data_IF_848890878252
#
_entry.id   IF_848890878252
#
_cell.length_a   1.000
_cell.length_b   1.000
_cell.length_c   1.000
_cell.angle_alpha   90.00
_cell.angle_beta   90.00
_cell.angle_gamma   90.00
#
_symmetry.space_group_name_H-M   'P 1'
#
loop_
_entity.id
_entity.type
_entity.pdbx_description
1 polymer ?
#
# COMPACT_ATOMS: atom_id res chain seq x y z
N UNK A 1 -29.45 29.96 -3.11
CA UNK A 1 -29.12 29.30 -4.15
C UNK A 1 -28.47 28.25 -3.71
N UNK A 2 -28.76 27.52 -3.85
CA UNK A 2 -27.89 26.31 -2.85
C UNK A 2 -27.14 25.58 -3.78
N UNK A 3 -25.72 25.25 -3.41
CA UNK A 3 -25.13 24.35 -4.14
C UNK A 3 -25.12 22.87 -3.95
N UNK A 4 -25.51 22.05 -5.23
CA UNK A 4 -25.57 20.54 -4.81
C UNK A 4 -24.80 19.94 -4.14
N UNK A 5 -25.14 19.58 -2.76
CA UNK A 5 -24.48 18.90 -2.20
C UNK A 5 -24.15 17.26 -2.64
N UNK A 6 -23.05 16.93 -3.13
CA UNK A 6 -23.06 15.55 -4.47
C UNK A 6 -22.77 14.77 -3.08
N UNK A 7 -23.49 14.35 -2.32
CA UNK A 7 -23.64 12.50 -1.86
C UNK A 7 -22.58 12.10 -2.39
N UNK A 8 -21.04 12.07 -2.00
CA UNK A 8 -20.42 11.11 -2.00
C UNK A 8 -20.75 9.53 -0.84
N UNK A 9 -21.83 9.09 -1.82
CA UNK A 9 -21.92 7.76 -1.31
C UNK A 9 -21.26 6.67 -1.40
N UNK A 10 -20.84 6.07 0.04
CA UNK A 10 -19.60 5.70 0.21
C UNK A 10 -19.85 4.50 -0.13
N UNK A 11 -20.83 4.21 -1.34
CA UNK A 11 -20.64 2.46 -1.80
C UNK A 11 -19.59 1.70 -1.40
N UNK A 12 -19.10 1.35 0.12
CA UNK A 12 -19.00 -0.17 -0.18
C UNK A 12 -17.31 -0.07 -1.04
N UNK A 13 -16.14 0.51 -0.28
CA UNK A 13 -15.04 -0.26 -0.70
C UNK A 13 -14.76 -1.97 -0.21
N UNK A 14 -15.53 -2.87 -1.02
CA UNK A 14 -15.17 -4.03 -0.71
C UNK A 14 -13.85 -4.53 -1.32
N UNK A 15 -12.79 -4.60 -0.53
CA UNK A 15 -11.84 -5.16 -1.12
C UNK A 15 -11.79 -6.48 -0.75
N UNK A 16 -12.08 -7.40 -1.87
CA UNK A 16 -12.25 -8.66 -1.50
C UNK A 16 -11.29 -9.12 -2.17
N UNK A 17 -10.14 -9.33 -1.44
CA UNK A 17 -9.24 -10.30 -0.96
C UNK A 17 -9.18 -11.54 -1.72
N UNK A 18 -9.54 -11.80 -3.24
CA UNK A 18 -9.65 -12.90 -3.77
C UNK A 18 -8.17 -13.37 -4.16
N UNK A 19 -7.14 -13.46 -3.35
CA UNK A 19 -5.59 -13.88 -3.78
C UNK A 19 -5.76 -15.81 -4.41
N UNK A 20 -6.01 -15.54 -5.54
CA UNK A 20 -5.76 -16.77 -5.83
C UNK A 20 -4.09 -17.39 -5.52
N UNK A 21 -3.37 -18.54 -5.06
CA UNK A 21 -2.14 -18.05 -4.68
C UNK A 21 -1.63 -19.49 -5.62
N UNK A 22 -0.73 -18.93 -6.33
CA UNK A 22 0.21 -19.03 -7.36
C UNK A 22 1.33 -20.69 -6.30
N UNK A 23 1.96 -21.34 -6.31
CA UNK A 23 2.44 -21.94 -5.42
C UNK A 23 3.73 -21.83 -5.36
N UNK A 24 4.18 -20.52 -5.06
CA UNK A 24 5.31 -19.98 -4.47
C UNK A 24 4.85 -19.00 -3.86
N UNK A 25 3.58 -18.08 -3.78
CA UNK A 25 3.42 -16.64 -2.91
C UNK A 25 3.57 -16.56 -1.89
N UNK A 26 3.93 -15.49 -1.73
CA UNK A 26 3.99 -15.02 -0.34
C UNK A 26 2.52 -14.54 0.21
N UNK A 27 2.05 -15.53 1.36
CA UNK A 27 0.80 -15.01 1.93
C UNK A 27 0.42 -13.82 2.67
N UNK A 28 -0.12 -12.73 1.75
CA UNK A 28 -0.42 -11.61 2.59
C UNK A 28 -1.63 -12.21 3.43
N UNK A 29 -1.14 -11.06 4.84
CA UNK A 29 -1.78 -11.09 5.78
C UNK A 29 -3.21 -9.61 5.69
N UNK A 30 -4.31 -9.70 5.77
CA UNK A 30 -4.69 -8.26 6.13
C UNK A 30 -4.65 -7.84 7.02
N UNK A 31 -3.75 -6.84 7.64
CA UNK A 31 -4.13 -6.23 8.64
C UNK A 31 -5.10 -4.68 8.86
N UNK A 32 -5.98 -5.17 7.77
CA UNK A 32 -6.53 -3.84 7.77
C UNK A 32 -7.32 -2.88 8.50
N UNK A 33 -8.14 -4.66 9.12
CA UNK A 33 -9.33 -3.76 9.85
C UNK A 33 -8.97 -3.75 11.55
N UNK A 34 -7.65 -4.55 11.89
CA UNK A 34 -6.83 -3.76 12.98
C UNK A 34 -6.53 -2.79 13.18
N UNK A 35 -5.75 -2.36 11.99
CA UNK A 35 -5.23 -0.61 11.77
C UNK A 35 -6.11 0.12 11.71
N UNK A 36 -7.27 -0.31 11.19
CA UNK A 36 -8.65 0.69 11.19
C UNK A 36 -9.02 0.71 12.73
N UNK A 37 -9.18 -0.22 13.58
CA UNK A 37 -9.59 -0.45 14.65
C UNK A 37 -8.52 0.76 15.98
N UNK A 38 -7.84 0.09 15.35
CA UNK A 38 -6.34 0.79 16.47
C UNK A 38 -5.90 2.89 16.58
N UNK A 39 -6.13 2.39 14.91
CA UNK A 39 -5.54 4.45 14.32
C UNK A 39 -6.69 5.14 13.94
N UNK A 40 -8.20 4.40 13.94
CA UNK A 40 -9.07 5.70 13.35
C UNK A 40 -8.61 5.90 11.54
N UNK A 41 -10.07 5.82 10.75
CA UNK A 41 -9.69 6.26 9.42
C UNK A 41 -9.03 7.70 9.09
N UNK A 42 -9.03 8.38 9.98
CA UNK A 42 -7.30 10.12 9.59
C UNK A 42 -5.95 9.29 10.22
N UNK A 43 -6.04 8.69 11.36
CA UNK A 43 -5.12 8.23 11.59
C UNK A 43 -4.40 7.53 10.20
N UNK A 44 -5.36 5.70 10.28
CA UNK A 44 -4.65 4.99 8.84
C UNK A 44 -4.67 5.98 7.88
N UNK A 45 -5.04 7.02 7.25
CA UNK A 45 -4.65 7.96 6.16
C UNK A 45 -3.39 8.15 6.29
N UNK A 46 -3.22 8.95 6.90
CA UNK A 46 -1.86 9.45 7.70
C UNK A 46 -1.04 8.66 7.36
N UNK A 47 -0.75 7.28 8.39
CA UNK A 47 0.00 6.50 8.13
C UNK A 47 0.24 5.97 6.74
N UNK A 48 -0.63 5.29 6.19
CA UNK A 48 -0.65 5.75 4.21
C UNK A 48 0.04 6.44 3.94
N UNK A 49 -0.17 7.60 4.06
CA UNK A 49 0.95 8.53 3.45
C UNK A 49 2.27 8.59 4.00
N UNK A 50 2.59 8.13 4.80
CA UNK A 50 3.99 7.76 5.40
C UNK A 50 4.71 7.14 4.89
N UNK A 51 4.16 5.89 4.93
CA UNK A 51 4.70 4.97 4.16
C UNK A 51 4.78 4.72 2.67
N UNK A 52 3.82 5.52 2.27
CA UNK A 52 4.02 5.56 0.53
C UNK A 52 5.31 7.07 0.66
N UNK A 53 5.29 7.89 1.50
CA UNK A 53 6.66 9.22 1.47
C UNK A 53 7.99 8.33 1.45
N UNK A 54 7.92 7.11 2.73
CA UNK A 54 9.05 6.19 2.52
C UNK A 54 9.91 5.43 1.57
N UNK A 55 8.77 4.83 0.97
CA UNK A 55 9.17 4.08 -0.27
C UNK A 55 9.85 5.07 -1.42
N UNK A 56 8.63 6.22 -1.87
CA UNK A 56 9.06 6.90 -3.01
C UNK A 56 10.37 7.57 -3.22
N UNK A 57 10.73 7.54 -4.29
CA UNK A 57 11.44 8.85 -5.09
C UNK A 57 11.45 10.37 -4.84
N UNK A 58 11.36 10.94 -3.80
CA UNK A 58 10.59 12.32 -3.71
C UNK A 58 10.57 13.05 -5.39
N UNK A 59 12.08 13.12 -5.62
CA UNK A 59 12.18 13.73 -6.90
C UNK A 59 11.18 13.82 -7.75
N UNK A 60 10.80 12.73 -7.81
CA UNK A 60 9.86 11.83 -9.20
C UNK A 60 8.30 11.71 -8.42
N UNK A 61 8.34 11.78 -7.55
CA UNK A 61 6.82 11.49 -6.67
C UNK A 61 6.72 9.74 -7.61
N UNK A 62 7.43 8.93 -7.59
CA UNK A 62 7.00 7.69 -7.50
C UNK A 62 7.94 6.61 -6.80
N UNK A 63 7.72 5.66 -6.34
CA UNK A 63 8.09 4.34 -5.63
C UNK A 63 8.76 3.78 -7.17
N UNK A 64 10.23 3.74 -7.23
CA UNK A 64 10.79 3.28 -8.16
C UNK A 64 11.47 1.82 -7.53
N UNK A 65 12.15 0.99 -8.64
CA UNK A 65 13.00 0.23 -7.93
C UNK A 65 14.23 0.59 -7.28
N UNK A 66 14.94 1.83 -7.09
CA UNK A 66 15.89 1.84 -6.56
C UNK A 66 15.50 2.57 -5.48
N UNK A 67 14.06 3.23 -5.19
CA UNK A 67 13.69 4.08 -4.18
C UNK A 67 13.37 2.86 -3.23
N UNK A 68 12.44 1.78 -3.64
CA UNK A 68 12.15 0.62 -2.92
C UNK A 68 13.33 0.13 -2.25
N UNK A 69 14.48 -0.45 -3.25
CA UNK A 69 15.25 -1.38 -2.58
C UNK A 69 16.44 -0.58 -1.61
N UNK A 70 16.13 0.98 -1.53
CA UNK A 70 16.69 1.80 -0.32
C UNK A 70 16.01 1.49 0.95
N UNK A 71 14.83 1.73 0.63
CA UNK A 71 13.36 1.61 1.46
C UNK A 71 13.74 0.26 2.42
N UNK A 72 14.08 -1.29 1.39
CA UNK A 72 13.99 -2.06 2.21
C UNK A 72 15.13 -2.30 3.44
N UNK A 73 16.22 -1.88 3.14
CA UNK A 73 17.61 -1.73 3.82
C UNK A 73 17.53 -1.16 5.18
N UNK A 74 16.69 -0.08 4.71
CA UNK A 74 16.49 0.91 6.21
C UNK A 74 15.25 0.19 7.14
N UNK A 75 14.36 -0.46 6.21
CA UNK A 75 13.56 -1.32 7.38
C UNK A 75 13.64 -2.55 7.65
N UNK A 76 15.35 -3.10 7.32
CA UNK A 76 15.82 -4.41 7.86
C UNK A 76 15.27 -5.30 7.31
N UNK A 77 14.95 -5.11 5.72
CA UNK A 77 14.35 -6.46 5.03
C UNK A 77 15.32 -6.30 4.25
N UNK A 78 17.11 -6.20 4.43
CA UNK A 78 18.02 -6.63 3.28
C UNK A 78 17.98 -8.12 2.82
N UNK A 79 17.32 -8.90 3.10
CA UNK A 79 17.94 -10.28 2.44
C UNK A 79 16.37 -10.38 1.05
N UNK A 80 15.64 -9.69 0.93
CA UNK A 80 14.59 -9.33 -0.36
C UNK A 80 15.71 -8.78 -1.38
N UNK A 81 15.25 -10.17 -2.63
CA UNK A 81 16.34 -10.08 -3.78
C UNK A 81 15.46 -9.05 -4.63
N UNK A 82 15.89 -8.58 -5.92
CA UNK A 82 15.63 -7.77 -7.16
C UNK A 82 14.55 -8.26 -7.61
N UNK A 83 14.11 -9.69 -8.05
CA UNK A 83 13.58 -10.63 -8.37
C UNK A 83 11.50 -9.95 -7.50
N UNK A 84 11.62 -10.27 -6.32
CA UNK A 84 10.70 -10.27 -5.28
C UNK A 84 10.20 -8.57 -5.32
N UNK A 85 11.08 -7.61 -5.46
CA UNK A 85 11.58 -6.27 -5.93
C UNK A 85 10.47 -5.74 -6.71
N UNK A 86 11.22 -6.28 -8.05
CA UNK A 86 10.35 -5.96 -9.54
C UNK A 86 9.10 -6.78 -9.05
N UNK A 87 8.80 -7.98 -8.55
CA UNK A 87 7.34 -8.30 -8.55
C UNK A 87 6.39 -7.61 -8.05
N UNK A 88 6.67 -6.72 -6.59
CA UNK A 88 6.24 -5.83 -5.85
C UNK A 88 5.99 -4.81 -6.80
N UNK A 89 6.67 -4.58 -7.82
CA UNK A 89 6.40 -3.18 -8.57
C UNK A 89 5.05 -4.07 -10.13
N UNK A 90 5.04 -4.63 -10.26
CA UNK A 90 4.34 -5.37 -11.48
C UNK A 90 3.16 -4.98 -11.32
N UNK A 91 2.49 -4.27 -11.73
CA UNK A 91 0.84 -3.99 -12.08
C UNK A 91 0.35 -5.17 -12.38
N UNK A 92 -0.47 -6.03 -11.24
CA UNK A 92 -1.62 -6.97 -11.21
C UNK A 92 -2.77 -6.08 -10.30
N UNK A 93 -3.45 -5.01 -11.40
CA UNK A 93 -5.18 -4.25 -10.44
C UNK A 93 -6.18 -5.17 -11.23
#
# INVERSE_FOLDING_TARGET
MQLPRRKLTLERVEILLEMEVDEGGVQFEDYFPSMMEGLGAEGFILELCNGFHLLMDVEKGLITLESLRRSTIELGLQEMGDDELVWMLRREI
#
